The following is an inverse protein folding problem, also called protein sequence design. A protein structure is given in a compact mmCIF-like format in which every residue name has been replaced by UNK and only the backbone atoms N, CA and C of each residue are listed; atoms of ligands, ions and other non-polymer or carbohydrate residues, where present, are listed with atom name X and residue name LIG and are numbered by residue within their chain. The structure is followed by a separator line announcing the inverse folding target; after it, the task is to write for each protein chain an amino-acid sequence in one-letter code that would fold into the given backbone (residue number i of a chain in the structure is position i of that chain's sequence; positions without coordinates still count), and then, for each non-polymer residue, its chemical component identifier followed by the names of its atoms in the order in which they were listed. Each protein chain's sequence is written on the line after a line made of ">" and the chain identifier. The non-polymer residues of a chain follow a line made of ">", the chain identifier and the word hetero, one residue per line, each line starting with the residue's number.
data_IF_363588890548
#
_entry.id   IF_363588890548
#
_cell.length_a   1.000
_cell.length_b   1.000
_cell.length_c   1.000
_cell.angle_alpha   90.00
_cell.angle_beta   90.00
_cell.angle_gamma   90.00
#
_symmetry.space_group_name_H-M   'P 1'
#
loop_
_entity.id
_entity.type
_entity.pdbx_description
1 polymer ?
#
# COMPACT_ATOMS: atom_id res chain seq x y z
N UNK A 1 5.07 -13.55 -2.69
CA UNK A 1 4.34 -12.52 -3.15
C UNK A 1 2.87 -13.09 -2.87
N UNK A 2 2.76 -13.64 -1.61
CA UNK A 2 1.57 -14.39 -1.68
C UNK A 2 -0.33 -13.85 -1.42
N UNK A 3 0.62 -12.40 -0.97
CA UNK A 3 -0.76 -11.32 -0.75
C UNK A 3 -0.69 -10.99 -1.88
N UNK A 4 -0.05 -10.47 -2.95
CA UNK A 4 0.14 -9.62 -3.76
C UNK A 4 -0.05 -10.09 -4.84
N UNK A 5 -0.03 -11.47 -5.16
CA UNK A 5 -0.72 -12.13 -6.22
C UNK A 5 -1.09 -13.53 -5.95
N UNK A 6 -0.73 -14.44 -5.36
CA UNK A 6 -1.26 -15.89 -5.15
C UNK A 6 -2.92 -15.72 -4.35
N UNK A 7 -2.96 -15.24 -3.33
CA UNK A 7 -4.14 -14.55 -3.29
C UNK A 7 -5.45 -14.16 -4.17
N UNK A 8 -5.07 -12.74 -4.41
CA UNK A 8 -5.79 -12.17 -5.64
C UNK A 8 -5.75 -13.30 -6.67
N UNK A 9 -5.55 -14.41 -6.93
CA UNK A 9 -5.45 -15.25 -8.53
C UNK A 9 -6.53 -16.36 -7.81
N UNK A 10 -6.16 -16.79 -6.65
CA UNK A 10 -6.95 -17.94 -5.97
C UNK A 10 -8.40 -17.31 -5.51
N UNK A 11 -8.66 -15.85 -4.85
CA UNK A 11 -10.03 -15.26 -5.33
C UNK A 11 -10.91 -14.88 -6.54
N UNK A 12 -9.64 -15.16 -7.98
CA UNK A 12 -10.37 -14.84 -9.33
C UNK A 12 -10.22 -13.27 -9.39
N UNK A 13 -9.26 -12.55 -8.02
CA UNK A 13 -9.20 -10.82 -8.65
C UNK A 13 -8.06 -10.63 -9.63
N UNK A 14 -7.93 -9.13 -10.02
CA UNK A 14 -6.83 -9.07 -10.88
C UNK A 14 -5.74 -8.22 -9.74
N UNK A 15 -4.38 -8.85 -9.85
CA UNK A 15 -3.12 -8.20 -10.05
C UNK A 15 -2.50 -7.36 -10.67
N UNK A 16 -2.04 -6.37 -10.29
CA UNK A 16 -1.83 -5.23 -11.46
C UNK A 16 -0.32 -5.41 -10.99
N UNK A 17 0.60 -5.50 -11.86
CA UNK A 17 1.70 -5.69 -11.78
C UNK A 17 2.93 -4.38 -12.84
N UNK A 18 3.86 -3.63 -11.59
CA UNK A 18 3.83 -2.80 -12.53
C UNK A 18 5.61 -2.53 -11.99
N UNK A 19 6.33 -2.30 -13.09
CA UNK A 19 7.50 -1.37 -12.41
C UNK A 19 7.64 -0.56 -11.47
N UNK A 20 8.70 -0.79 -10.72
CA UNK A 20 8.82 0.41 -9.44
C UNK A 20 8.66 1.50 -9.44
N UNK A 21 9.46 1.96 -10.76
CA UNK A 21 9.81 3.48 -11.32
C UNK A 21 7.80 4.10 -11.65
N UNK A 22 7.26 3.57 -11.87
CA UNK A 22 5.88 3.14 -12.00
C UNK A 22 5.07 3.78 -11.12
N UNK A 23 5.70 3.40 -9.82
CA UNK A 23 5.19 3.40 -8.57
C UNK A 23 5.94 4.46 -7.45
N UNK A 24 6.65 5.08 -8.10
CA UNK A 24 7.94 5.55 -7.58
C UNK A 24 8.65 5.03 -6.98
N UNK A 25 8.88 4.25 -6.89
CA UNK A 25 10.16 3.20 -6.32
C UNK A 25 11.59 3.34 -7.10
N UNK A 26 12.28 4.70 -7.15
CA UNK A 26 13.14 4.83 -7.83
C UNK A 26 14.18 4.35 -6.82
N UNK A 27 14.69 2.72 -7.48
CA UNK A 27 15.92 2.06 -6.80
C UNK A 27 15.71 1.91 -5.47
N UNK A 28 16.72 1.75 -4.65
CA UNK A 28 16.72 1.39 -2.55
C UNK A 28 16.45 2.08 -1.86
N UNK A 29 15.67 3.46 -2.07
CA UNK A 29 15.78 4.09 -1.23
C UNK A 29 15.26 5.48 -1.98
N UNK A 30 14.98 5.53 -2.87
CA UNK A 30 14.74 7.02 -3.33
C UNK A 30 13.24 6.05 -3.98
N UNK A 31 12.09 7.33 -3.29
CA UNK A 31 10.70 7.07 -3.40
C UNK A 31 10.17 8.50 -4.07
N UNK A 32 9.39 8.57 -4.84
CA UNK A 32 8.71 9.57 -5.61
C UNK A 32 7.66 9.75 -5.67
N UNK A 33 6.61 10.59 -4.45
CA UNK A 33 5.46 10.46 -4.40
C UNK A 33 4.19 10.62 -5.43
N UNK A 34 5.13 11.40 -6.15
CA UNK A 34 3.87 12.19 -7.09
C UNK A 34 3.65 10.71 -8.13
N UNK A 35 4.67 9.76 -8.78
CA UNK A 35 4.34 8.90 -9.24
C UNK A 35 3.72 8.24 -8.35
N UNK A 36 3.94 8.06 -7.38
CA UNK A 36 2.65 7.29 -6.54
C UNK A 36 1.31 7.41 -6.75
N UNK A 37 1.12 8.86 -6.33
CA UNK A 37 -0.05 9.40 -6.68
C UNK A 37 -0.81 9.09 -7.86
N UNK A 38 0.16 9.35 -8.92
CA UNK A 38 -0.27 8.89 -10.41
C UNK A 38 -0.74 7.46 -10.66
N UNK A 39 0.11 6.45 -10.07
CA UNK A 39 -0.50 5.06 -9.93
C UNK A 39 -1.41 4.92 -9.21
N UNK A 40 -1.64 5.49 -8.01
CA UNK A 40 -2.57 5.37 -7.28
C UNK A 40 -4.17 5.98 -7.97
N UNK A 41 -3.99 7.06 -8.76
CA UNK A 41 -5.25 7.62 -10.25
C UNK A 41 -5.48 6.93 -11.10
N UNK A 42 -4.55 6.34 -11.41
CA UNK A 42 -4.77 5.22 -12.84
C UNK A 42 -5.23 3.93 -12.66
N UNK A 43 -4.69 3.55 -11.70
CA UNK A 43 -5.26 2.05 -11.23
C UNK A 43 -6.86 2.07 -10.26
N UNK A 44 -6.56 2.92 -9.08
CA UNK A 44 -7.53 3.09 -8.39
C UNK A 44 -7.76 1.36 -7.82
N UNK A 45 -6.69 0.51 -6.67
CA UNK A 45 -6.48 -0.02 -6.62
C UNK A 45 -7.77 -0.23 -5.06
N UNK A 46 -7.80 -2.00 -5.31
CA UNK A 46 -9.04 -1.40 -3.82
C UNK A 46 -8.04 -2.30 -2.60
N UNK A 47 -6.73 -2.47 -2.63
CA UNK A 47 -6.08 -3.29 -1.95
C UNK A 47 -4.68 -2.92 -2.08
N UNK A 48 -3.92 -2.86 -0.98
CA UNK A 48 -2.03 -2.66 -1.37
C UNK A 48 -1.73 -3.26 -0.08
N UNK A 49 -0.37 -3.32 -0.29
CA UNK A 49 0.40 -4.00 0.59
C UNK A 49 1.59 -3.36 0.65
N UNK A 50 1.94 -2.63 2.18
CA UNK A 50 2.93 -1.27 2.17
C UNK A 50 3.83 -1.28 3.25
N UNK A 51 4.75 -0.92 2.95
CA UNK A 51 5.76 -0.95 4.85
C UNK A 51 5.13 0.19 5.16
N UNK A 52 5.48 0.43 6.81
CA UNK A 52 5.31 1.74 7.18
C UNK A 52 5.52 3.24 6.79
N UNK A 53 6.70 3.15 5.88
CA UNK A 53 6.77 4.40 5.63
C UNK A 53 6.19 4.54 3.75
N UNK A 54 5.76 3.87 3.57
CA UNK A 54 5.26 3.97 2.18
C UNK A 54 3.44 4.58 2.77
N UNK A 55 3.33 3.77 3.81
CA UNK A 55 2.13 4.19 4.58
C UNK A 55 2.08 5.22 4.91
N UNK A 56 3.17 6.23 5.55
CA UNK A 56 3.41 7.39 5.77
C UNK A 56 3.13 8.73 4.31
N UNK A 57 3.70 7.91 3.43
CA UNK A 57 3.49 8.52 2.39
C UNK A 57 1.95 8.62 1.52
N UNK A 58 1.44 7.35 1.65
CA UNK A 58 -0.16 7.53 1.02
C UNK A 58 -0.99 8.33 2.45
N UNK A 59 -1.17 8.40 3.55
CA UNK A 59 -1.36 9.51 4.58
C UNK A 59 -1.23 11.01 4.32
N UNK A 60 0.10 11.27 3.36
CA UNK A 60 0.43 12.56 3.44
C UNK A 60 -0.39 12.85 1.51
N UNK A 61 -0.52 12.10 0.81
CA UNK A 61 -1.39 11.92 -0.51
C UNK A 61 -2.89 12.18 0.20
N UNK A 62 -3.20 11.12 0.84
CA UNK A 62 -4.62 11.61 1.18
C UNK A 62 -4.73 13.19 1.97
N UNK A 63 -4.01 13.73 2.56
CA UNK A 63 -4.16 14.14 3.13
C UNK A 63 -4.67 16.13 1.86
N UNK A 64 -3.67 15.58 0.75
CA UNK A 64 -3.57 16.25 -0.20
C UNK A 64 -4.98 15.87 -1.34
N UNK A 65 -4.99 15.10 -1.01
CA UNK A 65 -5.85 14.76 -2.37
C UNK A 65 -6.73 13.66 -1.95
N UNK A 66 -7.77 13.34 -0.97
CA UNK A 66 -8.64 12.45 -0.41
C UNK A 66 -9.35 11.42 -1.43
N UNK A 67 -9.65 11.88 -2.65
CA UNK A 67 -10.03 10.90 -3.82
C UNK A 67 -9.39 9.97 -3.82
N UNK A 68 -7.69 9.88 -3.97
CA UNK A 68 -6.95 9.11 -4.28
C UNK A 68 -6.84 7.35 -3.30
N UNK A 69 -7.44 7.89 -2.04
CA UNK A 69 -7.56 6.65 -1.60
C UNK A 69 -9.38 6.00 -1.04
N UNK A 70 -10.00 7.07 -1.91
CA UNK A 70 -11.83 6.23 -2.11
C UNK A 70 -11.68 4.77 -2.39
N UNK A 71 -11.18 4.22 -3.24
CA UNK A 71 -11.27 3.20 -3.94
C UNK A 71 -10.76 2.48 -2.67
N UNK A 72 -10.31 2.38 -1.96
CA UNK A 72 -9.14 1.59 -0.90
C UNK A 72 -10.37 0.75 -0.03
N UNK A 73 -10.21 -0.63 -0.42
CA UNK A 73 -10.57 -1.57 1.27
C UNK A 73 -10.07 -2.11 2.28
N UNK A 74 -8.60 -2.41 1.50
CA UNK A 74 -7.99 -3.19 2.46
C UNK A 74 -6.38 -2.66 2.27
N UNK A 75 -5.57 -1.95 3.59
CA UNK A 75 -4.04 -1.87 3.03
C UNK A 75 -3.70 -2.64 4.02
N UNK A 76 -2.70 -3.64 3.60
CA UNK A 76 -1.42 -4.44 4.73
C UNK A 76 -0.17 -3.71 5.09
N UNK A 77 -0.14 -3.48 5.85
CA UNK A 77 0.97 -2.66 6.34
C UNK A 77 2.04 -3.45 7.24
N UNK A 78 3.45 -4.06 6.64
CA UNK A 78 4.48 -4.87 7.41
C UNK A 78 5.97 -4.84 7.02
N UNK A 79 6.44 -5.13 7.13
CA UNK A 79 8.10 -5.68 7.18
C UNK A 79 8.80 -4.99 8.10
N UNK A 80 8.44 -4.08 8.44
CA UNK A 80 9.15 -3.22 9.68
C UNK A 80 8.09 -3.20 11.18
N UNK A 81 8.38 -2.32 12.14
CA UNK A 81 7.84 -2.12 13.51
C UNK A 81 6.37 -1.03 13.07
N UNK A 82 5.43 -1.19 13.07
CA UNK A 82 4.28 -0.42 13.26
C UNK A 82 3.55 0.12 14.09
N UNK A 83 4.28 1.95 14.18
CA UNK A 83 3.35 2.54 15.46
C UNK A 83 1.84 2.11 15.32
N UNK A 84 0.80 2.54 16.30
CA UNK A 84 -0.13 2.74 16.41
C UNK A 84 -1.08 3.95 16.25
N UNK A 85 0.32 4.77 16.41
CA UNK A 85 0.10 6.12 16.15
C UNK A 85 -0.29 6.19 14.55
N UNK A 86 0.45 5.92 13.92
CA UNK A 86 0.16 5.64 12.46
C UNK A 86 -0.84 5.16 11.82
N UNK A 87 -1.33 3.75 12.16
CA UNK A 87 -2.30 3.09 12.12
C UNK A 87 -3.80 4.09 12.24
N UNK A 88 -3.78 4.84 12.95
CA UNK A 88 -4.66 5.51 13.79
C UNK A 88 -5.04 7.16 13.19
N UNK A 89 -3.77 7.96 12.46
CA UNK A 89 -3.51 8.97 11.56
C UNK A 89 -4.09 8.13 10.11
N UNK A 90 -3.76 7.22 9.66
CA UNK A 90 -4.45 6.35 8.01
C UNK A 90 -5.93 6.31 8.37
N UNK A 91 -6.58 5.65 9.78
CA UNK A 91 -8.07 5.71 10.05
C UNK A 91 -8.66 7.17 9.88
N UNK A 92 -8.07 7.40 10.50
CA UNK A 92 -8.59 9.36 10.30
C UNK A 92 -9.07 10.16 8.99
N UNK A 93 -8.22 9.45 8.02
CA UNK A 93 -7.87 9.41 6.85
C UNK A 93 -9.34 9.00 5.84
N UNK A 94 -10.02 7.91 6.43
CA UNK A 94 -10.44 6.88 6.19
C UNK A 94 -9.59 5.80 4.72
N UNK A 95 -8.41 5.84 5.19
CA UNK A 95 -7.42 4.72 4.57
C UNK A 95 -7.47 3.43 5.63
N UNK A 96 -7.90 2.12 5.28
CA UNK A 96 -8.38 0.87 5.71
C UNK A 96 -7.26 0.18 6.40
N UNK A 97 -6.15 0.93 7.25
CA UNK A 97 -4.40 0.02 7.49
C UNK A 97 -4.82 -1.12 8.52
N UNK A 98 -4.07 -2.22 8.37
CA UNK A 98 -4.42 -3.00 8.80
C UNK A 98 -2.49 -3.73 9.34
N UNK A 99 -2.10 -3.69 10.55
CA UNK A 99 -1.31 -3.97 10.72
C UNK A 99 -0.98 -5.63 10.83
N UNK A 100 0.19 -6.48 9.25
CA UNK A 100 0.17 -7.37 9.31
C UNK A 100 1.41 -7.61 9.75
N UNK A 101 1.49 -8.74 10.78
CA UNK A 101 3.43 -9.54 10.85
C UNK A 101 3.02 -10.75 10.81
N UNK A 102 4.23 -10.55 9.68
CA UNK A 102 4.50 -11.90 8.35
C UNK A 102 5.97 -11.82 8.03
N UNK A 103 6.62 -13.25 8.30
CA UNK A 103 8.16 -13.61 8.28
C UNK A 103 8.03 -14.09 6.75
N UNK A 104 8.76 -13.85 6.20
CA UNK A 104 8.96 -14.57 5.10
C UNK A 104 9.19 -16.34 4.74
N UNK A 105 9.57 -16.41 6.01
CA UNK A 105 9.61 -18.02 6.60
C UNK A 105 8.41 -18.48 6.93
N UNK A 106 7.67 -18.20 6.88
CA UNK A 106 6.00 -18.72 7.29
C UNK A 106 4.77 -18.40 6.32
N UNK A 107 5.17 -17.69 4.56
CA UNK A 107 4.60 -18.05 3.56
C UNK A 107 3.50 -16.84 3.60
N UNK A 108 4.26 -15.61 4.11
CA UNK A 108 3.33 -14.91 4.09
C UNK A 108 2.89 -13.73 3.54
N UNK A 109 4.94 -13.57 2.59
CA UNK A 109 5.02 -12.80 1.53
C UNK A 109 4.40 -13.30 0.45
#
# INVERSE_FOLDING_TARGET
>A
NITGVYVPLMLGVTSSILPGEQTGLLGSSQFEPRLFAQALATIKPESLVLTPALLLALIHIAKQQPSLVGSLKFVAVGGARVSSQLINTAHALNIPAFEGYGLSECGSV
#
